data_IF_528037623430
#
_entry.id   IF_528037623430
#
_cell.length_a   1.000
_cell.length_b   1.000
_cell.length_c   1.000
_cell.angle_alpha   90.00
_cell.angle_beta   90.00
_cell.angle_gamma   90.00
#
_symmetry.space_group_name_H-M   'P 1'
#
loop_
_entity.id
_entity.type
_entity.pdbx_description
1 polymer ?
#
# COMPACT_ATOMS: atom_id res chain seq x y z
N UNK A 1 -2.27 27.71 -39.87
CA UNK A 1 -1.45 28.39 -38.59
C UNK A 1 -1.45 27.81 -36.85
N UNK A 2 -0.73 27.55 -36.13
CA UNK A 2 -1.46 27.22 -34.62
C UNK A 2 -1.90 28.40 -33.70
N UNK A 3 -3.42 27.76 -33.47
CA UNK A 3 -3.75 28.76 -31.87
C UNK A 3 -3.06 28.78 -31.17
N UNK A 4 -2.12 30.09 -30.97
CA UNK A 4 -1.56 30.74 -29.82
C UNK A 4 -2.45 30.23 -27.91
N UNK A 5 -2.34 29.16 -27.62
CA UNK A 5 -3.44 29.67 -26.11
C UNK A 5 -2.53 30.87 -25.47
N UNK A 6 -3.26 32.01 -25.35
CA UNK A 6 -2.81 33.21 -24.76
C UNK A 6 -3.40 33.43 -23.18
N UNK A 7 -2.28 33.13 -22.26
CA UNK A 7 -2.89 33.08 -20.87
C UNK A 7 -3.11 34.91 -20.70
N UNK A 8 -5.16 34.83 -20.57
CA UNK A 8 -5.38 35.91 -20.07
C UNK A 8 -5.27 36.38 -18.26
N UNK A 9 -4.43 37.09 -18.36
CA UNK A 9 -4.41 37.74 -16.92
C UNK A 9 -5.52 38.71 -16.49
N UNK A 10 -6.64 39.23 -16.97
CA UNK A 10 -8.00 39.83 -16.64
C UNK A 10 -8.63 38.46 -16.24
N UNK A 11 -8.93 36.96 -16.46
CA UNK A 11 -9.93 36.20 -15.84
C UNK A 11 -9.90 36.50 -14.02
N UNK A 12 -11.57 36.59 -13.49
CA UNK A 12 -11.29 36.71 -11.88
C UNK A 12 -10.41 35.05 -11.83
N UNK A 13 -9.95 35.26 -10.38
CA UNK A 13 -9.72 34.13 -10.09
C UNK A 13 -10.10 32.88 -10.04
N UNK A 14 -10.34 31.54 -10.49
CA UNK A 14 -11.04 30.36 -9.89
C UNK A 14 -11.09 30.63 -8.08
N UNK A 15 -11.64 30.84 -7.71
CA UNK A 15 -11.77 30.27 -5.80
C UNK A 15 -12.77 29.11 -5.61
N UNK A 16 -11.99 27.90 -5.14
CA UNK A 16 -12.95 26.47 -4.85
C UNK A 16 -13.35 26.53 -3.23
N UNK A 17 -14.23 27.51 -3.02
CA UNK A 17 -14.36 27.77 -1.53
C UNK A 17 -15.93 26.26 -1.31
N UNK A 18 -15.53 25.43 -1.57
CA UNK A 18 -16.87 24.18 -1.47
C UNK A 18 -16.27 23.73 -0.39
N UNK A 19 -15.11 23.47 0.26
CA UNK A 19 -14.49 23.15 1.20
C UNK A 19 -13.97 23.85 2.40
N UNK A 20 -14.80 24.38 3.42
CA UNK A 20 -14.39 24.84 4.61
C UNK A 20 -13.23 24.25 5.68
N UNK A 21 -12.69 23.30 5.69
CA UNK A 21 -11.99 22.47 6.76
C UNK A 21 -11.87 21.14 5.99
N UNK A 22 -10.42 20.52 6.03
CA UNK A 22 -9.48 19.28 5.61
C UNK A 22 -9.31 18.99 6.64
N UNK A 23 -9.19 17.60 6.74
CA UNK A 23 -8.88 16.90 8.35
C UNK A 23 -8.38 15.85 8.03
N UNK A 24 -7.62 14.94 8.91
CA UNK A 24 -7.04 13.42 8.29
C UNK A 24 -7.74 13.04 10.50
N UNK A 25 -8.47 12.47 9.80
CA UNK A 25 -8.58 11.08 11.52
C UNK A 25 -8.02 10.23 11.62
N UNK A 26 -7.32 9.78 12.68
CA UNK A 26 -6.64 8.85 12.66
C UNK A 26 -7.09 7.69 13.24
N UNK A 27 -7.51 6.18 12.66
CA UNK A 27 -8.50 5.11 13.11
C UNK A 27 -7.25 4.14 13.43
N UNK A 28 -7.19 3.63 15.07
CA UNK A 28 -6.61 2.02 14.93
C UNK A 28 -7.43 1.04 15.58
N UNK A 29 -6.55 -0.17 15.45
CA UNK A 29 -7.79 -1.46 15.28
C UNK A 29 -8.48 -1.51 16.99
N UNK A 30 -9.73 -2.39 16.42
CA UNK A 30 -10.44 -2.48 17.87
C UNK A 30 -9.57 -3.15 18.93
N UNK A 31 -9.83 -2.49 20.22
CA UNK A 31 -9.05 -2.84 21.06
C UNK A 31 -9.18 -4.45 21.90
N UNK A 32 -7.58 -4.73 22.36
CA UNK A 32 -7.53 -6.30 22.16
C UNK A 32 -6.96 -6.99 21.09
N UNK A 33 -6.72 -6.34 19.69
CA UNK A 33 -6.20 -7.16 18.40
C UNK A 33 -4.49 -7.10 18.69
N UNK A 34 -3.82 -8.52 19.17
CA UNK A 34 -2.94 -8.30 19.16
C UNK A 34 -2.37 -8.20 17.46
N UNK A 35 -1.74 -6.77 16.67
CA UNK A 35 -1.30 -6.65 15.24
C UNK A 35 -0.30 -7.79 14.86
N UNK A 36 0.25 -8.32 16.09
CA UNK A 36 1.72 -9.35 15.64
C UNK A 36 0.94 -10.52 15.18
N UNK A 37 -0.25 -10.97 15.75
CA UNK A 37 -0.68 -12.08 15.68
C UNK A 37 -1.48 -12.64 14.34
N UNK A 38 -1.40 -14.06 13.88
CA UNK A 38 -1.98 -14.76 12.91
C UNK A 38 -3.35 -13.78 12.13
N UNK A 39 -4.22 -13.46 12.96
CA UNK A 39 -5.60 -12.85 13.26
C UNK A 39 -5.90 -11.65 12.62
N UNK A 40 -6.51 -11.57 11.71
CA UNK A 40 -7.07 -10.15 10.36
C UNK A 40 -7.15 -8.79 11.35
N UNK A 41 -6.00 -7.62 11.15
CA UNK A 41 -6.62 -6.52 11.63
C UNK A 41 -7.98 -5.59 11.43
N UNK A 42 -8.57 -5.54 11.87
CA UNK A 42 -9.98 -4.66 11.80
C UNK A 42 -9.77 -3.64 12.35
N UNK A 43 -10.37 -2.25 11.19
CA UNK A 43 -10.09 -1.23 11.77
C UNK A 43 -11.84 -0.63 11.08
N UNK A 44 -12.64 -0.14 12.05
CA UNK A 44 -13.87 -0.14 11.61
C UNK A 44 -14.16 1.65 12.14
N UNK A 45 -14.67 2.44 10.95
CA UNK A 45 -15.04 3.53 10.87
C UNK A 45 -16.89 3.71 11.21
N UNK A 46 -17.21 4.08 12.38
CA UNK A 46 -18.55 3.92 12.76
C UNK A 46 -19.50 5.52 13.39
N UNK A 47 -18.74 6.53 12.30
CA UNK A 47 -18.85 7.99 12.46
C UNK A 47 -19.76 8.23 11.49
N UNK A 48 -21.27 8.48 11.54
CA UNK A 48 -22.52 8.44 10.04
C UNK A 48 -22.29 9.94 9.71
N UNK A 49 -21.84 10.75 10.71
CA UNK A 49 -22.39 12.43 10.45
C UNK A 49 -21.41 13.34 9.86
N UNK A 50 -19.88 12.19 9.43
CA UNK A 50 -19.01 12.62 8.85
C UNK A 50 -18.71 12.54 7.05
N UNK A 51 -18.50 13.54 5.95
CA UNK A 51 -18.14 13.46 4.93
C UNK A 51 -16.50 12.87 5.01
N UNK A 52 -16.50 11.39 4.53
CA UNK A 52 -15.18 11.12 4.13
C UNK A 52 -14.53 11.13 2.70
N UNK A 53 -13.24 11.04 2.39
CA UNK A 53 -12.69 11.14 1.08
C UNK A 53 -11.49 10.12 1.02
N UNK A 54 -12.34 8.81 0.68
CA UNK A 54 -11.68 7.52 0.91
C UNK A 54 -10.05 7.32 0.26
N UNK A 55 -10.81 8.37 -1.47
CA UNK A 55 -9.15 8.31 -2.29
C UNK A 55 -8.15 9.43 -1.85
N UNK A 56 -8.18 9.63 -0.50
CA UNK A 56 -6.79 10.04 -0.14
C UNK A 56 -6.71 9.76 1.42
N UNK A 57 -7.10 8.65 1.57
CA UNK A 57 -6.67 7.98 2.91
C UNK A 57 -5.10 6.96 2.59
N UNK A 58 -4.65 6.95 3.62
CA UNK A 58 -3.56 6.16 3.68
C UNK A 58 -3.50 5.44 4.67
N UNK A 59 -2.31 4.13 5.45
CA UNK A 59 -2.63 3.27 6.18
C UNK A 59 -0.94 3.47 6.76
N UNK A 60 -0.85 4.07 7.71
CA UNK A 60 0.64 4.20 8.65
C UNK A 60 0.78 3.05 9.32
N UNK A 61 1.77 2.22 8.99
CA UNK A 61 2.60 1.06 9.74
C UNK A 61 3.65 1.64 10.64
N UNK A 62 3.81 0.58 11.73
CA UNK A 62 5.15 0.89 13.00
C UNK A 62 4.77 -0.23 13.18
N UNK A 63 6.54 -1.09 13.24
CA UNK A 63 6.65 -1.90 14.25
C UNK A 63 8.61 -2.77 14.46
N UNK A 64 9.83 -2.61 15.15
CA UNK A 64 10.79 -2.99 14.79
C UNK A 64 10.80 -4.31 14.24
N UNK A 65 12.15 -3.98 12.71
CA UNK A 65 12.56 -5.21 12.62
C UNK A 65 14.28 -5.21 13.04
N UNK A 66 14.41 -7.20 13.58
CA UNK A 66 15.04 -7.29 14.51
C UNK A 66 15.14 -8.94 14.11
N UNK A 67 16.54 -9.07 14.38
CA UNK A 67 17.00 -10.76 14.63
C UNK A 67 15.94 -11.35 15.42
N UNK A 68 15.92 -12.57 14.99
CA UNK A 68 14.39 -13.79 15.63
C UNK A 68 15.15 -13.90 17.32
N UNK A 69 15.81 -13.45 17.65
CA UNK A 69 16.79 -13.71 18.70
C UNK A 69 16.16 -12.08 19.62
N UNK A 70 15.81 -11.22 18.85
CA UNK A 70 15.23 -9.99 19.51
C UNK A 70 16.27 -8.82 19.61
N UNK A 71 17.37 -9.28 19.15
CA UNK A 71 18.37 -8.81 18.90
C UNK A 71 18.42 -7.60 18.19
N UNK A 72 19.23 -6.84 18.21
CA UNK A 72 19.19 -5.27 16.92
C UNK A 72 20.09 -5.77 16.00
N UNK A 73 19.76 -5.30 14.83
CA UNK A 73 21.08 -5.10 13.92
C UNK A 73 21.97 -4.58 14.06
N UNK A 74 22.84 -4.59 13.47
CA UNK A 74 24.35 -3.74 13.08
C UNK A 74 24.28 -3.16 11.77
N UNK A 75 24.53 -2.05 11.79
CA UNK A 75 24.60 -1.36 10.47
C UNK A 75 26.04 -1.84 9.41
N UNK A 76 26.74 -3.06 9.72
CA UNK A 76 27.27 -3.93 8.61
C UNK A 76 26.17 -5.37 8.47
N UNK A 77 25.37 -4.93 8.99
CA UNK A 77 24.41 -6.34 8.80
C UNK A 77 23.94 -6.16 7.58
N UNK A 78 23.92 -7.41 6.69
CA UNK A 78 23.45 -7.18 5.33
C UNK A 78 22.10 -8.05 5.54
N UNK A 79 21.10 -7.02 6.06
CA UNK A 79 19.67 -7.58 5.97
C UNK A 79 18.88 -5.63 5.75
N UNK A 80 17.56 -6.30 5.02
CA UNK A 80 16.32 -4.78 4.97
C UNK A 80 15.45 -5.48 5.00
N UNK A 81 14.16 -4.89 5.05
CA UNK A 81 13.11 -5.25 4.09
C UNK A 81 13.07 -4.96 2.56
N UNK A 82 12.53 -5.98 1.68
CA UNK A 82 12.14 -6.24 0.52
C UNK A 82 11.77 -5.06 -0.39
N UNK A 83 11.99 -5.08 -1.84
CA UNK A 83 11.43 -3.86 -2.68
C UNK A 83 9.59 -3.48 -2.40
N UNK A 84 8.97 -2.78 -1.39
CA UNK A 84 7.66 -2.73 -1.70
C UNK A 84 7.37 -3.53 -0.36
N UNK A 85 8.44 -3.80 0.79
CA UNK A 85 8.38 -5.10 1.44
C UNK A 85 7.29 -4.63 2.35
N UNK A 86 6.77 -3.58 2.72
CA UNK A 86 5.48 -3.46 3.63
C UNK A 86 4.23 -4.05 3.26
N UNK A 87 4.07 -4.64 2.02
CA UNK A 87 3.03 -4.75 1.82
C UNK A 87 2.95 -6.53 1.25
N UNK A 88 4.11 -6.68 1.14
CA UNK A 88 4.59 -8.26 1.66
C UNK A 88 4.14 -9.10 3.14
N UNK A 89 3.84 -7.91 3.98
CA UNK A 89 3.75 -8.30 5.41
C UNK A 89 1.96 -8.64 5.72
N UNK A 90 1.41 -8.40 4.64
CA UNK A 90 0.16 -8.18 4.87
C UNK A 90 -0.42 -9.76 3.65
N UNK A 91 -1.09 -10.54 3.85
CA UNK A 91 -1.38 -11.78 2.77
C UNK A 91 -2.70 -11.09 2.10
N UNK A 92 -3.76 -10.09 2.42
CA UNK A 92 -4.97 -10.24 2.24
C UNK A 92 -5.52 -8.48 2.86
N UNK A 93 -5.97 -7.74 1.96
CA UNK A 93 -6.48 -6.30 2.37
C UNK A 93 -8.00 -6.72 1.82
N UNK A 94 -8.58 -6.22 2.85
CA UNK A 94 -10.59 -5.79 2.39
C UNK A 94 -10.93 -4.14 2.44
N UNK A 95 -11.63 -3.91 1.74
CA UNK A 95 -12.46 -2.76 2.01
C UNK A 95 -13.47 -3.18 2.24
N UNK A 96 -14.85 -2.65 3.15
CA UNK A 96 -16.12 -2.86 3.37
C UNK A 96 -16.57 -1.87 3.12
N UNK A 97 -17.93 -1.19 2.59
CA UNK A 97 -18.76 -0.06 2.58
C UNK A 97 -20.21 -0.43 2.87
N UNK A 98 -20.30 -0.42 4.18
CA UNK A 98 -21.94 -0.66 4.39
C UNK A 98 -22.19 -2.00 4.59
N UNK A 99 -21.55 -2.86 4.97
CA UNK A 99 -21.85 -4.25 4.83
C UNK A 99 -21.31 -4.77 3.64
N UNK A 100 -21.43 -4.19 2.45
CA UNK A 100 -20.71 -4.79 1.14
C UNK A 100 -19.50 -4.64 0.61
N UNK A 101 -18.67 -5.70 0.17
CA UNK A 101 -17.35 -6.19 -0.51
C UNK A 101 -17.24 -5.18 -1.45
N UNK A 102 -16.24 -4.02 -1.49
CA UNK A 102 -16.17 -2.94 -2.63
C UNK A 102 -14.96 -4.04 -3.36
N UNK A 103 -13.94 -3.98 -2.56
CA UNK A 103 -12.86 -4.64 -3.30
C UNK A 103 -12.07 -5.63 -2.28
N UNK A 104 -11.47 -6.81 -2.42
CA UNK A 104 -10.66 -7.55 -1.69
C UNK A 104 -9.38 -7.82 -2.63
N UNK A 105 -8.11 -7.56 -2.53
CA UNK A 105 -6.81 -8.35 -2.70
C UNK A 105 -6.30 -9.34 -2.05
N UNK A 106 -5.92 -10.14 -2.49
CA UNK A 106 -4.68 -11.58 -2.28
C UNK A 106 -3.77 -10.99 -2.51
N UNK A 107 -2.48 -12.04 -1.73
CA UNK A 107 -1.35 -12.12 -2.40
C UNK A 107 -0.28 -10.44 -2.32
N UNK A 108 -0.64 -9.54 -1.52
CA UNK A 108 -0.49 -7.91 -1.23
C UNK A 108 0.32 -7.65 -1.78
N UNK A 109 1.12 -8.06 -1.43
CA UNK A 109 3.03 -7.85 -1.62
C UNK A 109 3.09 -7.76 -3.29
N UNK A 110 2.98 -8.58 -3.94
CA UNK A 110 2.75 -9.41 -5.14
C UNK A 110 1.91 -8.41 -6.07
N UNK A 111 0.67 -8.10 -5.41
CA UNK A 111 -0.24 -7.74 -6.66
C UNK A 111 0.16 -6.60 -6.37
N UNK A 112 0.69 -5.19 -5.25
CA UNK A 112 0.59 -4.04 -5.59
C UNK A 112 2.06 -3.77 -5.88
N UNK A 113 3.20 -4.83 -6.06
CA UNK A 113 4.39 -4.49 -6.61
C UNK A 113 3.93 -4.60 -8.15
N UNK A 114 3.32 -5.76 -8.72
CA UNK A 114 3.27 -5.78 -10.12
C UNK A 114 2.26 -4.44 -10.56
N UNK A 115 1.47 -4.18 -9.56
CA UNK A 115 0.84 -2.85 -10.36
C UNK A 115 1.20 -1.42 -10.20
N UNK A 116 2.18 -1.57 -9.19
CA UNK A 116 3.05 -0.36 -8.77
C UNK A 116 4.29 -0.25 -10.01
N UNK A 117 4.80 -1.39 -10.29
CA UNK A 117 5.56 -1.32 -11.52
C UNK A 117 5.18 -0.41 -12.75
N UNK A 118 3.65 -0.75 -12.88
CA UNK A 118 3.16 -0.09 -14.01
C UNK A 118 2.36 1.72 -13.69
N UNK A 119 2.25 2.13 -12.48
CA UNK A 119 1.83 2.75 -12.34
C UNK A 119 2.83 3.92 -11.98
N UNK A 120 3.92 3.46 -11.41
CA UNK A 120 4.91 4.62 -11.06
C UNK A 120 6.24 5.20 -11.83
N UNK A 121 6.38 6.58 -12.30
CA UNK A 121 7.34 7.38 -12.71
C UNK A 121 8.90 6.05 -11.74
N UNK A 122 10.05 5.78 -12.85
CA UNK A 122 10.73 6.02 -11.96
C UNK A 122 11.73 6.82 -11.16
N UNK A 123 11.31 8.18 -11.22
CA UNK A 123 11.41 9.06 -9.87
C UNK A 123 10.67 8.58 -9.19
N UNK A 124 9.64 8.68 -9.09
CA UNK A 124 8.72 8.01 -7.62
C UNK A 124 9.50 7.24 -6.51
N UNK A 125 10.87 6.11 -6.92
CA UNK A 125 11.55 5.96 -6.06
C UNK A 125 12.94 6.75 -5.39
N UNK A 126 13.13 8.08 -6.01
CA UNK A 126 13.70 9.05 -5.45
C UNK A 126 13.39 9.92 -4.83
N UNK A 127 11.90 10.13 -4.73
CA UNK A 127 10.79 11.11 -3.82
C UNK A 127 10.51 10.31 -2.77
N UNK A 128 9.11 10.52 -2.63
CA UNK A 128 8.29 10.12 -1.42
C UNK A 128 8.06 8.12 -1.53
N UNK A 129 8.66 7.51 -2.61
CA UNK A 129 8.77 6.10 -2.73
C UNK A 129 9.24 5.39 -1.76
N UNK A 130 10.32 6.04 -0.82
CA UNK A 130 11.01 5.20 -0.03
C UNK A 130 10.19 5.18 1.47
N UNK A 131 8.99 5.78 1.46
CA UNK A 131 8.46 5.62 2.89
C UNK A 131 7.41 4.50 2.63
N UNK A 132 6.88 3.81 1.37
CA UNK A 132 6.75 2.60 1.18
C UNK A 132 8.08 1.52 0.66
N UNK A 133 8.47 1.32 0.72
CA UNK A 133 10.11 1.16 0.26
C UNK A 133 10.09 1.03 -0.99
N UNK A 134 9.67 1.33 -2.00
CA UNK A 134 9.72 1.43 -3.23
C UNK A 134 10.74 2.08 -3.64
N UNK A 135 11.97 0.96 -3.64
CA UNK A 135 13.03 1.46 -4.31
C UNK A 135 13.71 0.13 -5.06
N UNK A 136 14.07 -0.03 -5.99
CA UNK A 136 14.12 -1.65 -6.88
C UNK A 136 15.21 -1.63 -6.78
N UNK A 137 15.67 -3.00 -6.18
CA UNK A 137 17.01 -3.62 -6.34
C UNK A 137 17.66 -3.64 -8.03
N UNK A 138 18.68 -3.91 -7.79
CA UNK A 138 19.71 -3.47 -9.05
C UNK A 138 20.77 -5.15 -9.50
N UNK A 139 20.37 -5.64 -8.58
CA UNK A 139 20.87 -7.32 -8.89
C UNK A 139 19.81 -8.42 -7.98
N UNK A 140 20.28 -9.49 -8.04
CA UNK A 140 19.46 -10.28 -7.51
C UNK A 140 19.92 -10.66 -5.65
N UNK A 141 21.05 -9.85 -5.68
CA UNK A 141 21.78 -11.09 -4.33
C UNK A 141 21.78 -9.38 -3.51
N UNK A 142 21.85 -9.94 -2.25
CA UNK A 142 21.66 -8.93 -0.89
C UNK A 142 22.90 -8.42 -0.46
N UNK A 143 23.29 -7.45 -1.36
CA UNK A 143 24.25 -6.99 -1.38
C UNK A 143 24.72 -5.60 -1.57
N UNK A 144 25.82 -4.96 0.24
CA UNK A 144 25.85 -3.48 0.48
C UNK A 144 26.36 -2.58 -0.18
N UNK A 145 27.33 -3.45 -1.84
CA UNK A 145 28.28 -2.64 -2.74
C UNK A 145 27.45 -2.42 -4.11
N UNK A 146 26.86 -3.86 -4.19
CA UNK A 146 26.69 -3.87 -6.01
C UNK A 146 24.93 -3.95 -5.84
N UNK A 147 24.30 -3.83 -5.01
CA UNK A 147 22.66 -3.37 -5.08
C UNK A 147 22.42 -2.38 -4.45
N UNK A 148 22.06 -0.88 -5.28
CA UNK A 148 21.78 -0.06 -5.07
C UNK A 148 20.67 0.14 -4.14
N UNK A 149 19.86 -0.80 -4.76
CA UNK A 149 18.58 -0.37 -3.91
C UNK A 149 18.21 -1.56 -2.49
N UNK A 150 19.04 -2.47 -2.57
CA UNK A 150 19.24 -2.82 -1.29
C UNK A 150 19.80 -1.72 -0.22
N UNK A 151 20.94 -1.01 -0.65
CA UNK A 151 21.46 -0.45 -0.03
C UNK A 151 20.82 1.02 0.55
N UNK A 152 20.45 1.27 -0.26
CA UNK A 152 19.53 2.69 0.12
C UNK A 152 18.19 2.14 0.72
N UNK A 153 17.72 1.01 0.84
CA UNK A 153 16.19 0.34 1.86
C UNK A 153 17.07 0.00 3.03
N UNK A 154 18.03 -0.58 3.31
CA UNK A 154 19.33 -0.72 4.17
C UNK A 154 19.87 0.36 5.03
N UNK A 155 20.06 1.58 4.40
CA UNK A 155 20.07 2.35 5.29
C UNK A 155 18.70 3.29 5.64
N UNK A 156 17.92 3.18 5.38
CA UNK A 156 16.68 3.91 5.38
C UNK A 156 16.05 2.77 6.67
N UNK A 157 16.31 1.61 6.93
CA UNK A 157 15.57 1.01 7.97
C UNK A 157 16.69 0.72 9.15
N UNK A 158 18.18 0.56 8.66
CA UNK A 158 19.09 -0.18 9.53
C UNK A 158 19.55 0.99 10.27
N UNK A 159 20.56 1.95 9.36
CA UNK A 159 21.30 3.16 9.43
C UNK A 159 20.65 4.42 10.07
N UNK A 160 19.35 4.90 9.32
CA UNK A 160 18.60 6.33 10.00
C UNK A 160 17.40 5.80 10.15
N UNK A 161 16.59 6.32 10.89
CA UNK A 161 16.70 7.39 11.45
C UNK A 161 17.36 6.86 13.35
N UNK A 162 17.48 7.64 14.31
CA UNK A 162 18.22 7.54 15.25
C UNK A 162 17.51 7.18 16.13
N UNK A 163 16.02 6.87 15.60
CA UNK A 163 14.78 5.84 16.65
C UNK A 163 14.55 4.93 15.49
N UNK A 164 14.89 3.68 15.68
CA UNK A 164 14.97 2.53 14.81
C UNK A 164 13.36 2.01 14.44
N UNK A 165 13.56 2.07 12.86
CA UNK A 165 11.85 1.60 11.94
C UNK A 165 11.88 0.21 11.96
N UNK A 166 10.65 0.24 11.53
CA UNK A 166 9.89 -0.86 11.87
C UNK A 166 8.81 -1.04 11.45
N UNK A 167 7.71 -2.47 11.40
CA UNK A 167 6.54 -3.14 10.45
C UNK A 167 6.56 -4.61 10.67
N UNK A 168 5.46 -5.09 10.34
CA UNK A 168 5.86 -6.47 10.99
C UNK A 168 3.83 -7.02 9.49
N UNK A 169 3.99 -8.64 9.10
CA UNK A 169 4.48 -10.15 9.62
C UNK A 169 4.98 -10.68 8.51
N UNK A 170 4.90 -12.12 9.02
CA UNK A 170 5.76 -13.58 8.19
C UNK A 170 6.38 -13.56 6.99
N UNK A 171 7.85 -13.18 7.78
CA UNK A 171 8.74 -11.93 6.72
C UNK A 171 9.21 -12.75 5.88
N UNK A 172 9.35 -14.14 5.24
CA UNK A 172 10.54 -14.57 4.25
C UNK A 172 10.54 -13.73 3.04
N UNK A 173 9.03 -13.23 2.14
CA UNK A 173 8.93 -12.18 1.49
C UNK A 173 9.31 -11.05 1.46
N UNK A 174 9.24 -10.62 2.70
CA UNK A 174 9.38 -9.16 3.11
C UNK A 174 10.74 -8.88 3.35
N UNK A 175 11.71 -9.97 3.77
CA UNK A 175 13.17 -9.90 4.69
C UNK A 175 14.08 -9.92 3.12
N UNK A 176 14.87 -9.31 2.97
CA UNK A 176 15.99 -9.55 2.12
C UNK A 176 17.29 -9.37 2.51
N UNK A 177 17.53 -10.32 3.08
CA UNK A 177 19.05 -11.14 3.54
C UNK A 177 20.08 -11.42 3.07
N UNK A 178 21.32 -11.63 3.09
CA UNK A 178 22.04 -12.84 2.96
C UNK A 178 22.38 -13.81 3.30
N UNK A 179 22.64 -15.15 3.40
CA UNK A 179 22.97 -16.57 3.92
C UNK A 179 23.62 -16.55 5.29
N UNK A 180 24.75 -15.54 5.38
CA UNK A 180 25.13 -15.07 7.21
C UNK A 180 24.60 -14.16 7.74
N UNK A 181 23.61 -12.93 6.93
CA UNK A 181 22.84 -12.83 8.50
C UNK A 181 22.26 -13.37 9.24
N UNK A 182 21.76 -13.30 10.15
CA UNK A 182 20.93 -13.91 11.50
C UNK A 182 19.55 -13.49 10.73
N UNK A 183 18.48 -15.09 11.20
CA UNK A 183 17.30 -14.83 10.59
C UNK A 183 16.33 -13.53 11.19
N UNK A 184 15.56 -13.05 10.28
CA UNK A 184 15.32 -12.03 10.99
C UNK A 184 13.12 -12.19 11.43
N UNK A 185 13.23 -11.56 12.14
CA UNK A 185 11.74 -10.76 12.52
C UNK A 185 11.08 -9.36 12.34
N UNK A 186 10.17 -9.48 12.01
CA UNK A 186 9.66 -7.83 12.09
C UNK A 186 8.62 -7.90 13.06
N UNK A 187 8.14 -6.66 13.41
CA UNK A 187 7.44 -6.79 14.95
C UNK A 187 6.63 -5.38 15.39
N UNK A 188 5.58 -5.12 14.69
CA UNK A 188 4.36 -4.14 14.63
C UNK A 188 4.12 -3.56 15.92
N UNK A 189 4.35 -2.42 16.06
CA UNK A 189 4.05 -1.90 17.13
C UNK A 189 2.38 -0.33 17.23
N UNK A 190 2.34 -0.58 15.77
CA UNK A 190 0.66 0.28 15.24
C UNK A 190 0.93 -0.03 13.59
N UNK A 191 -0.69 0.25 13.74
CA UNK A 191 -1.11 0.14 11.90
C UNK A 191 -1.98 0.33 12.43
N UNK A 192 -2.59 1.91 11.80
CA UNK A 192 -3.92 3.17 12.18
C UNK A 192 -3.73 3.27 10.50
N UNK A 193 -5.66 3.61 10.18
CA UNK A 193 -5.91 3.84 9.11
C UNK A 193 -5.91 5.46 8.99
N UNK A 194 -5.61 6.14 8.47
CA UNK A 194 -5.57 7.36 8.09
C UNK A 194 -6.69 8.32 7.43
N UNK A 195 -7.98 8.05 7.38
CA UNK A 195 -9.48 8.33 6.86
C UNK A 195 -9.65 10.30 7.08
N UNK A 196 -9.39 11.14 5.76
CA UNK A 196 -9.99 12.31 5.81
C UNK A 196 -11.07 12.51 5.70
N UNK A 197 -11.56 13.30 6.15
CA UNK A 197 -13.17 14.15 6.11
C UNK A 197 -12.90 15.50 6.02
N UNK A 198 -14.07 15.74 5.65
CA UNK A 198 -14.29 17.18 4.83
C UNK A 198 -15.49 17.66 5.50
N UNK A 199 -15.24 19.13 6.16
CA UNK A 199 -16.39 20.06 6.47
C UNK A 199 -16.22 21.03 4.70
N UNK A 200 -17.42 20.45 4.24
CA UNK A 200 -18.02 21.36 3.16
C UNK A 200 -18.49 22.65 3.40
N UNK A 201 -18.56 23.90 3.02
CA UNK A 201 -19.00 24.91 2.88
C UNK A 201 -20.38 24.61 3.21
N UNK A 202 -21.24 26.14 3.54
CA UNK A 202 -22.99 25.64 4.03
C UNK A 202 -23.50 25.05 2.28
N UNK A 203 -22.99 25.71 1.20
CA UNK A 203 -23.47 25.39 -0.13
C UNK A 203 -23.59 24.57 -0.43
N UNK A 204 -22.24 23.35 -0.02
CA UNK A 204 -22.10 22.50 -0.49
C UNK A 204 -22.49 21.12 0.34
N UNK A 205 -22.81 21.68 1.65
CA UNK A 205 -23.66 20.75 2.62
C UNK A 205 -25.07 20.74 2.12
N UNK A 206 -25.48 21.72 2.11
CA UNK A 206 -26.81 21.87 1.53
C UNK A 206 -27.08 21.11 0.33
N UNK A 207 -25.98 21.14 -0.76
CA UNK A 207 -26.32 19.94 -1.65
C UNK A 207 -25.81 18.44 -1.35
N UNK A 208 -25.16 18.43 -0.91
CA UNK A 208 -24.88 16.97 -0.39
C UNK A 208 -26.34 16.53 0.60
N UNK A 209 -26.68 17.16 1.75
CA UNK A 209 -28.08 16.78 2.61
C UNK A 209 -29.27 16.14 1.86
N UNK A 210 -29.49 17.28 0.37
CA UNK A 210 -30.00 17.16 -0.39
C UNK A 210 -30.00 16.01 -1.72
N UNK A 211 -28.89 15.55 -1.59
CA UNK A 211 -28.69 14.39 -2.48
C UNK A 211 -28.89 13.04 -1.71
N UNK A 212 -28.90 13.25 0.03
CA UNK A 212 -28.60 12.33 0.93
C UNK A 212 -30.46 11.67 1.11
N UNK A 213 -31.08 13.09 1.26
CA UNK A 213 -32.58 13.02 1.93
C UNK A 213 -33.61 12.50 0.55
N UNK A 214 -32.86 12.75 -0.70
CA UNK A 214 -33.40 12.53 -2.10
C UNK A 214 -33.29 10.71 -2.14
N UNK A 215 -32.13 10.42 -1.64
CA UNK A 215 -31.63 8.68 -1.67
C UNK A 215 -30.96 8.68 -3.43
N UNK A 216 -30.72 9.69 -3.89
CA UNK A 216 -30.27 10.21 -5.16
C UNK A 216 -28.94 8.54 -5.31
N UNK A 217 -29.47 8.04 -6.33
CA UNK A 217 -28.34 6.69 -6.74
C UNK A 217 -26.81 7.32 -7.30
N UNK A 218 -26.05 7.31 -6.69
CA UNK A 218 -24.31 8.22 -6.97
C UNK A 218 -23.81 6.89 -7.63
N UNK A 219 -23.10 7.05 -9.40
CA UNK A 219 -22.56 5.63 -9.71
C UNK A 219 -21.35 5.70 -9.40
N UNK A 220 -20.76 4.92 -8.58
CA UNK A 220 -19.19 5.10 -7.87
C UNK A 220 -18.51 3.54 -8.70
N UNK A 221 -17.61 4.40 -9.85
CA UNK A 221 -16.43 3.57 -10.22
C UNK A 221 -15.34 2.89 -9.60
N UNK A 222 -15.14 1.90 -9.40
CA UNK A 222 -13.96 1.03 -8.74
C UNK A 222 -13.43 0.81 -9.82
N UNK A 223 -12.55 -0.20 -8.95
CA UNK A 223 -11.35 -1.14 -9.51
C UNK A 223 -11.64 -2.66 -9.05
N UNK A 224 -11.99 -3.31 -10.01
CA UNK A 224 -11.97 -5.03 -9.57
C UNK A 224 -10.49 -5.32 -9.83
N UNK A 225 -10.28 -6.22 -9.07
CA UNK A 225 -9.08 -6.84 -9.55
C UNK A 225 -8.69 -7.85 -8.53
N UNK A 226 -8.08 -9.24 -9.41
CA UNK A 226 -7.86 -10.10 -8.74
C UNK A 226 -6.78 -10.37 -8.84
N UNK A 227 -5.63 -11.35 -7.82
CA UNK A 227 -4.26 -11.94 -7.80
C UNK A 227 -4.34 -13.06 -7.43
N UNK A 228 -4.39 -14.00 -8.57
CA UNK A 228 -3.35 -15.56 -8.52
C UNK A 228 -2.14 -15.81 -8.35
N UNK A 229 -1.63 -16.88 -7.30
CA UNK A 229 -0.46 -17.22 -7.60
C UNK A 229 -0.13 -18.78 -8.41
N UNK A 230 0.33 -19.41 -9.46
CA UNK A 230 0.54 -20.94 -9.37
C UNK A 230 2.23 -21.43 -9.94
N UNK A 231 2.81 -22.31 -9.32
CA UNK A 231 3.56 -22.65 -9.33
C UNK A 231 3.32 -23.63 -11.17
N UNK A 232 4.12 -23.05 -11.41
CA UNK A 232 4.65 -23.67 -13.05
C UNK A 232 5.12 -25.11 -13.19
N UNK A 233 4.23 -26.03 -14.14
CA UNK A 233 4.94 -27.40 -14.09
C UNK A 233 6.33 -27.11 -14.99
N UNK A 234 7.41 -27.87 -15.26
CA UNK A 234 8.70 -28.19 -15.69
C UNK A 234 8.18 -28.58 -17.15
N UNK A 235 6.86 -28.14 -18.10
CA UNK A 235 6.81 -27.78 -19.06
C UNK A 235 6.97 -26.53 -20.04
N UNK A 236 7.05 -26.70 -21.23
CA UNK A 236 6.99 -25.64 -22.16
C UNK A 236 5.86 -24.94 -22.39
N UNK A 237 4.81 -25.47 -21.79
CA UNK A 237 3.60 -25.09 -22.40
C UNK A 237 2.15 -25.28 -21.03
N UNK A 238 1.94 -24.02 -20.13
CA UNK A 238 0.90 -24.56 -19.27
C UNK A 238 -0.80 -23.43 -19.48
N UNK A 239 -1.84 -24.45 -19.12
CA UNK A 239 -2.67 -23.81 -19.34
C UNK A 239 -3.14 -22.92 -17.99
N UNK A 240 -3.31 -22.30 -17.41
CA UNK A 240 -3.72 -21.02 -16.35
C UNK A 240 -5.42 -20.81 -16.34
N UNK A 241 -6.26 -21.61 -15.61
CA UNK A 241 -7.85 -20.50 -15.36
C UNK A 241 -7.40 -20.16 -14.36
N UNK A 242 -7.76 -18.50 -14.99
CA UNK A 242 -8.05 -17.39 -14.22
C UNK A 242 -9.48 -17.13 -13.69
N UNK A 243 -9.06 -17.09 -11.45
CA UNK A 243 -10.48 -16.86 -11.13
C UNK A 243 -11.11 -15.53 -11.19
N UNK A 244 -11.41 -14.98 -12.36
CA UNK A 244 -12.02 -13.63 -12.27
C UNK A 244 -13.37 -13.99 -10.94
N UNK A 245 -13.49 -12.90 -10.37
CA UNK A 245 -14.70 -12.90 -9.39
C UNK A 245 -16.06 -12.24 -10.21
N UNK A 246 -15.77 -12.22 -11.11
CA UNK A 246 -17.28 -11.48 -11.76
C UNK A 246 -17.64 -12.10 -13.07
N UNK A 247 -18.71 -11.64 -13.47
CA UNK A 247 -19.18 -12.15 -14.95
C UNK A 247 -18.47 -11.12 -16.24
N UNK A 248 -17.85 -9.86 -15.57
CA UNK A 248 -17.47 -8.94 -16.43
C UNK A 248 -15.95 -9.66 -16.54
N UNK A 249 -15.75 -8.84 -18.26
CA UNK A 249 -14.45 -9.72 -19.02
C UNK A 249 -13.23 -8.33 -18.43
N UNK A 250 -11.90 -9.26 -18.32
CA UNK A 250 -10.80 -8.69 -17.49
C UNK A 250 -9.96 -7.56 -18.98
N UNK A 251 -10.24 -6.65 -18.20
CA UNK A 251 -9.52 -5.52 -19.24
C UNK A 251 -8.20 -5.71 -19.69
N UNK A 252 -7.50 -6.22 -18.74
CA UNK A 252 -5.80 -6.20 -18.62
C UNK A 252 -5.52 -7.35 -17.97
N UNK A 253 -4.48 -8.22 -18.38
CA UNK A 253 -4.11 -9.29 -17.85
C UNK A 253 -2.45 -8.70 -17.11
N UNK A 254 -2.07 -8.84 -16.15
CA UNK A 254 -0.27 -8.94 -15.72
C UNK A 254 -0.14 -10.25 -15.40
N UNK A 255 1.59 -10.43 -15.39
CA UNK A 255 2.06 -11.64 -15.64
C UNK A 255 3.32 -11.75 -14.81
N UNK A 256 3.40 -11.84 -13.51
CA UNK A 256 4.56 -11.58 -13.09
C UNK A 256 5.51 -13.00 -12.84
N UNK A 257 7.04 -13.40 -13.06
CA UNK A 257 7.47 -14.33 -12.95
C UNK A 257 8.31 -14.46 -11.33
N UNK A 258 8.29 -15.35 -10.56
CA UNK A 258 9.17 -15.28 -9.22
C UNK A 258 9.52 -16.57 -8.93
N UNK A 259 11.00 -16.19 -8.33
CA UNK A 259 11.36 -17.51 -8.31
C UNK A 259 12.24 -17.12 -6.24
N UNK A 260 12.25 -18.25 -5.86
CA UNK A 260 12.89 -18.28 -4.35
C UNK A 260 11.75 -17.37 -3.03
N UNK A 261 11.14 -17.02 -3.83
CA UNK A 261 9.92 -16.54 -3.07
C UNK A 261 8.49 -17.22 -3.29
N UNK A 262 8.38 -17.72 -2.30
CA UNK A 262 6.79 -17.77 -1.91
C UNK A 262 6.46 -18.56 -0.22
N UNK A 263 5.33 -18.38 -0.15
CA UNK A 263 4.93 -18.03 1.60
C UNK A 263 5.38 -19.61 2.61
N UNK A 264 5.99 -20.37 1.90
CA UNK A 264 6.87 -21.58 2.80
C UNK A 264 8.08 -21.05 2.75
#
# INVERSE_FOLDING_TARGET
>A
MADYKSLDLTEDPFIDDSIFRYQFGEYTPQNGTNINDTVPIKINIEMTDSFFKPSKAYIQVEGRLQAASGASYADIDVVTLTHNGIMHLFDRMAYDLSGQNIETVNNLGQATTMLGMLKYSNDFQLAEGLNQLWYKDTVTDANLTTNVGFTVRQAYIIKKPTTKGTFSKNDNDAIFRSAAAAIGKVNLTKVSLWMPYVTPSDKGRHTLNTIISNKAAIPVAFYSRSCETTTPQQTSKMTWKLGVKSDEKPRYIIVGFQTNKDND
#
